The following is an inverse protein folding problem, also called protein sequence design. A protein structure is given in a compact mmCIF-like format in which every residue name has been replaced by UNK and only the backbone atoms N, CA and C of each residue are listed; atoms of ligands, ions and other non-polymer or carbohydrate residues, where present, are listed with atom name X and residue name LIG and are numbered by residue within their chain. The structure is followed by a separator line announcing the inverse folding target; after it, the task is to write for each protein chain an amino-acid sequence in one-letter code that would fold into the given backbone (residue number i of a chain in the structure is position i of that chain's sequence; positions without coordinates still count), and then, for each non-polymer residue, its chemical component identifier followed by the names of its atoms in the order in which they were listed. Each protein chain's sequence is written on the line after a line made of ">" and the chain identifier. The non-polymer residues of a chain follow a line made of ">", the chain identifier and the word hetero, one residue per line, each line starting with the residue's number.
data_IF_990612387112
#
_entry.id   IF_990612387112
#
_cell.length_a   1.000
_cell.length_b   1.000
_cell.length_c   1.000
_cell.angle_alpha   90.00
_cell.angle_beta   90.00
_cell.angle_gamma   90.00
#
_symmetry.space_group_name_H-M   'P 1'
#
loop_
_entity.id
_entity.type
_entity.pdbx_description
1 polymer ?
#
# COMPACT_ATOMS: atom_id res chain seq x y z
N UNK A 1 -15.65 -18.96 -16.47
CA UNK A 1 -14.85 -19.27 -15.65
C UNK A 1 -15.19 -19.50 -13.97
N UNK A 2 -15.45 -20.25 -13.70
CA UNK A 2 -15.33 -20.53 -12.32
C UNK A 2 -14.31 -19.83 -11.35
N UNK A 3 -14.78 -18.94 -10.13
CA UNK A 3 -14.39 -17.95 -9.62
C UNK A 3 -13.56 -19.00 -8.56
N UNK A 4 -12.32 -18.53 -8.36
CA UNK A 4 -11.31 -19.28 -7.10
C UNK A 4 -11.48 -18.86 -5.74
N UNK A 5 -12.41 -18.65 -5.73
CA UNK A 5 -13.32 -18.56 -4.62
C UNK A 5 -15.01 -18.47 -4.39
N UNK A 6 -15.20 -18.90 -3.07
CA UNK A 6 -17.08 -18.51 -3.09
C UNK A 6 -16.54 -17.77 -1.33
N UNK A 7 -18.35 -17.28 -1.31
CA UNK A 7 -18.67 -16.72 -0.34
C UNK A 7 -18.95 -17.35 0.52
N UNK A 8 -19.03 -17.81 1.73
CA UNK A 8 -19.34 -18.42 3.07
C UNK A 8 -20.41 -18.15 3.69
N UNK A 9 -20.85 -19.35 4.44
CA UNK A 9 -22.45 -18.20 5.02
C UNK A 9 -21.77 -17.47 6.89
N UNK A 10 -20.39 -17.19 7.31
CA UNK A 10 -19.91 -16.92 7.74
C UNK A 10 -20.10 -15.28 7.37
N UNK A 11 -20.25 -14.42 8.57
CA UNK A 11 -20.81 -13.19 8.20
C UNK A 11 -20.47 -12.29 9.76
N UNK A 12 -20.39 -10.92 9.08
CA UNK A 12 -19.92 -9.60 10.06
C UNK A 12 -20.44 -8.55 9.53
N UNK A 13 -21.36 -7.68 10.52
CA UNK A 13 -21.67 -6.63 10.20
C UNK A 13 -20.34 -5.73 10.67
N UNK A 14 -20.16 -4.66 9.08
CA UNK A 14 -19.41 -3.85 9.14
C UNK A 14 -19.31 -2.43 8.49
N UNK A 15 -19.75 -1.75 9.03
CA UNK A 15 -19.93 0.16 8.75
C UNK A 15 -20.96 -0.17 8.22
N UNK A 16 -22.20 -0.56 8.94
CA UNK A 16 -23.59 -0.78 7.97
C UNK A 16 -23.67 -1.56 7.03
N UNK A 17 -22.70 -2.54 6.41
CA UNK A 17 -22.74 -3.47 5.59
C UNK A 17 -22.38 -4.80 6.46
N UNK A 18 -23.09 -5.86 5.81
CA UNK A 18 -22.84 -6.97 5.74
C UNK A 18 -21.78 -7.90 5.20
N UNK A 19 -20.74 -8.14 5.13
CA UNK A 19 -19.47 -8.66 4.61
C UNK A 19 -19.38 -10.24 4.80
N UNK A 20 -19.47 -11.48 4.21
CA UNK A 20 -18.90 -12.49 3.78
C UNK A 20 -17.60 -13.29 3.55
N UNK A 21 -17.30 -13.98 4.39
CA UNK A 21 -16.01 -14.71 4.68
C UNK A 21 -16.12 -15.42 3.38
N UNK A 22 -14.54 -15.35 3.04
CA UNK A 22 -14.25 -16.09 1.72
C UNK A 22 -13.58 -17.23 1.66
N UNK A 23 -13.59 -18.38 0.94
CA UNK A 23 -12.86 -19.75 0.99
C UNK A 23 -12.27 -19.89 -0.11
N UNK A 24 -11.25 -20.43 -0.51
CA UNK A 24 -11.07 -20.85 -1.92
C UNK A 24 -11.46 -21.95 -2.25
N UNK A 25 -11.60 -21.64 -3.68
CA UNK A 25 -12.35 -23.54 -4.21
C UNK A 25 -11.34 -24.03 -5.27
N UNK A 26 -10.31 -23.70 -5.47
CA UNK A 26 -9.09 -24.03 -5.83
C UNK A 26 -8.21 -23.74 -5.54
N UNK A 27 -6.91 -24.68 -5.39
CA UNK A 27 -5.18 -23.91 -5.52
C UNK A 27 -4.96 -23.04 -6.04
N UNK A 28 -4.43 -21.73 -5.39
CA UNK A 28 -4.13 -20.55 -6.52
C UNK A 28 -2.55 -20.04 -6.03
N UNK A 29 -1.82 -19.48 -6.43
CA UNK A 29 -0.78 -18.39 -6.22
C UNK A 29 -1.04 -18.01 -4.28
N UNK A 30 -2.22 -17.64 -3.73
CA UNK A 30 -2.16 -17.31 -2.33
C UNK A 30 -2.90 -18.01 -1.10
N UNK A 31 -3.79 -19.33 -1.97
CA UNK A 31 -4.58 -19.55 -1.19
C UNK A 31 -4.59 -21.45 -1.44
N UNK A 32 -4.73 -22.05 -0.39
CA UNK A 32 -5.08 -23.86 -1.17
C UNK A 32 -6.43 -23.79 -1.02
N UNK A 33 -6.96 -24.48 -1.46
CA UNK A 33 -8.70 -25.19 -1.73
C UNK A 33 -8.90 -25.63 0.02
N UNK A 34 -9.89 -25.42 -0.07
CA UNK A 34 -10.49 -24.68 1.72
C UNK A 34 -10.22 -23.71 2.51
N UNK A 35 -8.62 -23.65 2.10
CA UNK A 35 -8.60 -22.34 2.88
C UNK A 35 -9.20 -20.96 2.78
N UNK A 36 -9.48 -20.54 4.06
CA UNK A 36 -10.35 -19.63 4.41
C UNK A 36 -9.90 -18.23 4.22
N UNK A 37 -10.79 -17.16 3.40
CA UNK A 37 -9.38 -15.56 3.51
C UNK A 37 -10.28 -15.13 4.59
N UNK A 38 -9.95 -13.54 3.87
CA UNK A 38 -11.00 -12.52 4.54
C UNK A 38 -12.49 -12.01 4.38
N UNK A 39 -12.91 -11.11 4.31
CA UNK A 39 -14.27 -10.48 3.95
C UNK A 39 -14.45 -9.45 2.86
N UNK A 40 -15.31 -10.40 2.07
CA UNK A 40 -16.06 -9.29 0.90
C UNK A 40 -17.36 -8.94 1.11
N UNK A 41 -17.98 -7.90 0.69
CA UNK A 41 -19.27 -7.44 0.37
C UNK A 41 -20.25 -8.42 -0.69
N UNK A 42 -19.27 -8.85 -1.81
CA UNK A 42 -19.89 -9.35 -3.04
C UNK A 42 -18.63 -9.62 -3.38
N UNK A 43 -19.33 -11.07 -4.51
CA UNK A 43 -18.35 -11.63 -5.37
C UNK A 43 -17.55 -10.47 -6.44
N UNK A 44 -17.90 -9.78 -6.38
CA UNK A 44 -17.76 -8.51 -7.57
C UNK A 44 -16.37 -7.70 -7.02
N UNK A 45 -16.26 -7.62 -6.01
CA UNK A 45 -15.03 -7.50 -4.64
C UNK A 45 -13.64 -7.71 -5.13
N UNK A 46 -13.69 -9.13 -5.68
CA UNK A 46 -12.39 -9.49 -6.09
C UNK A 46 -12.50 -10.46 -7.52
N UNK A 47 -11.41 -9.96 -8.73
CA UNK A 47 -11.65 -10.30 -9.83
C UNK A 47 -9.83 -11.47 -10.00
N UNK A 48 -10.00 -12.38 -11.34
CA UNK A 48 -8.98 -12.82 -11.63
C UNK A 48 -8.40 -13.50 -10.51
N UNK A 49 -7.16 -13.82 -9.80
CA UNK A 49 -6.36 -13.76 -8.91
C UNK A 49 -6.04 -13.48 -7.88
N UNK A 50 -7.05 -12.34 -7.47
CA UNK A 50 -7.02 -10.90 -6.58
C UNK A 50 -7.26 -11.55 -5.16
N UNK A 51 -6.54 -11.69 -4.28
CA UNK A 51 -6.83 -12.77 -2.87
C UNK A 51 -7.32 -11.25 -1.61
N UNK A 52 -7.91 -11.70 -0.41
CA UNK A 52 -8.47 -11.11 0.58
C UNK A 52 -7.53 -12.40 1.62
N UNK A 53 -6.84 -12.24 2.48
CA UNK A 53 -6.30 -12.69 3.78
C UNK A 53 -6.68 -12.15 4.51
N UNK A 54 -6.65 -13.26 6.08
CA UNK A 54 -6.98 -13.31 7.60
C UNK A 54 -8.08 -12.15 8.01
N UNK A 55 -8.16 -10.64 8.42
CA UNK A 55 -8.83 -10.28 9.02
C UNK A 55 -9.53 -9.41 7.72
N UNK A 56 -8.75 -8.44 6.86
CA UNK A 56 -8.82 -8.14 5.67
C UNK A 56 -10.47 -7.85 5.53
N UNK A 57 -10.79 -6.49 4.79
CA UNK A 57 -12.39 -6.12 4.46
C UNK A 57 -11.86 -5.79 3.12
N UNK A 58 -13.20 -6.20 1.86
CA UNK A 58 -12.81 -5.27 1.12
C UNK A 58 -14.33 -5.21 0.63
N UNK A 59 -14.97 -4.20 0.64
CA UNK A 59 -16.51 -3.54 0.82
C UNK A 59 -16.82 -2.17 0.13
N UNK A 60 -17.96 -2.40 -0.81
CA UNK A 60 -18.63 -1.15 -1.75
C UNK A 60 -19.01 -1.40 -2.88
N UNK A 61 -19.74 -0.31 -3.58
CA UNK A 61 -19.98 -0.80 -4.82
C UNK A 61 -18.87 0.01 -5.66
N UNK A 62 -18.42 -1.03 -6.57
CA UNK A 62 -17.27 -0.47 -7.22
C UNK A 62 -16.01 -0.54 -6.78
N UNK A 63 -15.49 -1.07 -5.40
CA UNK A 63 -14.53 -1.27 -4.93
C UNK A 63 -13.96 -2.72 -5.70
N UNK A 64 -13.01 -2.93 -6.08
CA UNK A 64 -12.48 -4.23 -6.79
C UNK A 64 -10.93 -4.49 -6.67
N UNK A 65 -10.62 -5.06 -6.66
CA UNK A 65 -9.46 -6.35 -6.87
C UNK A 65 -9.45 -7.03 -7.92
N UNK A 66 -8.23 -6.74 -8.67
CA UNK A 66 -7.99 -7.55 -9.99
C UNK A 66 -6.79 -8.18 -9.90
N UNK A 67 -6.45 -8.76 -10.90
CA UNK A 67 -4.78 -9.69 -11.14
C UNK A 67 -4.32 -10.31 -9.58
N UNK A 68 -3.53 -10.09 -9.63
CA UNK A 68 -2.70 -11.22 -8.52
C UNK A 68 -2.70 -9.94 -7.72
N UNK A 69 -3.37 -8.75 -7.00
CA UNK A 69 -3.44 -7.97 -6.32
C UNK A 69 -4.05 -8.88 -4.77
N UNK A 70 -3.42 -7.92 -3.57
CA UNK A 70 -3.96 -8.85 -2.16
C UNK A 70 -3.73 -7.67 -1.32
N UNK A 71 -5.33 -7.89 -0.27
CA UNK A 71 -5.67 -7.71 0.72
C UNK A 71 -5.42 -8.37 2.51
N UNK A 72 -4.69 -7.91 3.47
CA UNK A 72 -4.56 -9.08 4.16
C UNK A 72 -4.17 -8.55 5.65
N UNK A 73 -4.17 -9.34 6.78
CA UNK A 73 -4.01 -8.80 7.81
C UNK A 73 -5.42 -7.95 8.27
N UNK A 74 -5.58 -6.75 8.68
CA UNK A 74 -6.64 -6.34 8.99
C UNK A 74 -7.00 -4.77 7.81
N UNK A 75 -6.70 -4.91 7.20
CA UNK A 75 -6.43 -3.88 5.52
C UNK A 75 -8.24 -3.70 5.69
N UNK A 76 -8.03 -2.57 5.17
CA UNK A 76 -9.65 -1.82 4.61
C UNK A 76 -9.49 -1.52 3.06
N UNK A 77 -10.34 -2.55 2.40
CA UNK A 77 -10.18 -1.71 0.79
C UNK A 77 -11.94 -1.09 0.82
N UNK A 78 -12.17 0.32 0.47
CA UNK A 78 -13.62 0.34 -0.27
C UNK A 78 -13.88 1.66 -0.59
N UNK A 79 -14.87 1.98 -0.80
CA UNK A 79 -15.46 3.51 -1.57
C UNK A 79 -15.06 3.47 -2.81
N UNK A 80 -15.22 2.74 -3.57
CA UNK A 80 -14.91 2.41 -5.37
C UNK A 80 -12.99 2.24 -5.47
N UNK A 81 -12.84 2.15 -4.42
CA UNK A 81 -11.04 1.82 -4.32
C UNK A 81 -10.45 0.61 -5.09
N UNK A 82 -9.93 1.15 -6.09
CA UNK A 82 -9.19 -0.13 -6.98
C UNK A 82 -7.91 -0.41 -6.76
N UNK A 83 -7.86 -2.24 -6.98
CA UNK A 83 -6.17 -2.62 -6.49
C UNK A 83 -5.76 -3.49 -7.58
N UNK A 84 -5.13 -3.28 -8.53
CA UNK A 84 -4.15 -4.31 -9.66
C UNK A 84 -2.37 -4.41 -9.80
N UNK A 85 -2.34 -5.28 -10.29
CA UNK A 85 -0.85 -5.96 -10.72
C UNK A 85 -0.89 -6.84 -9.40
N UNK A 86 0.06 -6.55 -8.89
CA UNK A 86 0.72 -7.28 -7.69
C UNK A 86 0.65 -6.44 -6.83
N UNK A 87 -0.02 -5.43 -6.43
CA UNK A 87 -0.34 -4.48 -5.33
C UNK A 87 -1.01 -5.02 -4.24
N UNK A 88 0.07 -4.44 -3.40
CA UNK A 88 -0.32 -5.17 -1.47
C UNK A 88 -0.71 -4.24 -0.69
N UNK A 89 -1.84 -4.70 0.30
CA UNK A 89 -2.28 -3.78 1.76
C UNK A 89 -2.23 -4.59 2.58
N UNK A 90 -1.64 -4.09 3.64
CA UNK A 90 -1.59 -4.73 4.64
C UNK A 90 -1.45 -4.68 6.03
N UNK A 91 -1.45 -4.79 6.88
CA UNK A 91 -1.34 -4.77 8.52
C UNK A 91 -2.85 -3.91 8.74
N UNK A 92 -3.21 -2.67 9.32
CA UNK A 92 -4.33 -1.86 9.63
C UNK A 92 -4.35 -0.89 8.19
N UNK A 93 -3.56 -0.71 7.58
CA UNK A 93 -4.00 0.66 6.14
C UNK A 93 -4.84 0.38 5.62
N UNK A 94 -5.00 1.39 5.03
CA UNK A 94 -6.42 1.54 4.23
C UNK A 94 -6.55 2.03 3.16
N UNK A 95 -7.37 1.89 2.44
CA UNK A 95 -7.47 2.34 0.67
C UNK A 95 -9.18 2.98 0.10
N UNK A 96 -9.34 3.79 0.40
CA UNK A 96 -10.62 4.34 -0.15
C UNK A 96 -11.18 5.66 -0.81
N UNK A 97 -12.13 5.76 -1.01
CA UNK A 97 -13.03 7.32 -1.84
C UNK A 97 -12.17 7.13 -3.14
N UNK A 98 -12.43 5.68 -3.93
CA UNK A 98 -11.72 6.04 -5.15
C UNK A 98 -10.48 5.91 -5.66
N UNK A 99 -9.47 6.64 -4.23
CA UNK A 99 -7.86 6.02 -4.67
C UNK A 99 -7.48 4.36 -5.31
N UNK A 100 -6.35 4.70 -6.04
CA UNK A 100 -6.02 3.56 -6.42
C UNK A 100 -4.62 2.71 -6.31
N UNK A 101 -4.58 1.63 -6.31
CA UNK A 101 -3.10 1.10 -6.23
C UNK A 101 -2.74 0.09 -7.64
N UNK A 102 -1.67 -0.03 -8.16
CA UNK A 102 -1.15 -0.65 -9.26
C UNK A 102 0.27 -1.44 -8.88
N UNK A 103 0.55 -1.99 -10.20
CA UNK A 103 2.04 -2.79 -9.89
C UNK A 103 2.37 -3.26 -8.65
N UNK A 104 3.27 -3.09 -8.31
CA UNK A 104 4.17 -3.54 -7.05
C UNK A 104 3.74 -2.69 -5.76
N UNK A 105 3.31 -2.12 -6.16
CA UNK A 105 2.71 -0.70 -5.10
C UNK A 105 2.66 -1.46 -3.62
N UNK A 106 2.95 -1.20 -2.51
CA UNK A 106 2.55 -1.65 -0.96
C UNK A 106 2.04 0.10 -0.18
N UNK A 107 1.18 -0.61 0.76
CA UNK A 107 0.79 0.21 1.78
C UNK A 107 0.62 -0.75 2.63
N UNK A 108 1.04 -0.01 4.02
CA UNK A 108 1.65 -1.04 5.55
C UNK A 108 0.97 -0.48 6.65
N UNK A 109 1.20 -1.14 7.69
CA UNK A 109 1.13 -0.55 9.33
C UNK A 109 -0.31 0.07 9.22
N UNK A 110 -0.39 1.58 9.31
CA UNK A 110 -1.83 2.43 9.72
C UNK A 110 -1.53 2.88 8.53
N UNK A 111 -1.15 3.08 7.50
CA UNK A 111 -1.16 4.31 5.68
C UNK A 111 -2.57 3.86 5.88
N UNK A 112 -3.04 5.30 5.42
CA UNK A 112 -4.23 5.96 5.32
C UNK A 112 -4.44 6.82 4.07
N UNK A 113 -4.87 6.05 3.23
CA UNK A 113 -4.73 6.29 1.14
C UNK A 113 -6.27 6.70 1.05
N UNK A 114 -6.57 8.00 0.14
CA UNK A 114 -7.82 8.56 0.29
C UNK A 114 -7.87 9.74 -0.73
N UNK A 115 -9.55 9.25 -1.81
CA UNK A 115 -9.53 10.34 -2.65
C UNK A 115 -9.25 9.96 -4.24
N UNK A 116 -10.33 10.18 -4.73
CA UNK A 116 -10.67 10.04 -6.43
C UNK A 116 -8.89 10.07 -7.47
N UNK A 117 -7.81 11.07 -7.16
CA UNK A 117 -7.14 11.26 -8.18
C UNK A 117 -6.03 10.90 -7.19
N UNK A 118 -6.00 10.00 -6.10
CA UNK A 118 -4.91 9.22 -5.56
C UNK A 118 -3.95 8.19 -6.43
N UNK A 119 -3.36 7.83 -6.97
CA UNK A 119 -2.91 6.29 -7.66
C UNK A 119 -1.59 5.97 -7.01
N UNK A 120 -1.31 5.35 -6.14
CA UNK A 120 0.03 4.58 -5.53
C UNK A 120 0.25 3.63 -6.80
N UNK A 121 1.77 3.42 -7.30
CA UNK A 121 1.85 2.57 -8.32
C UNK A 121 3.37 2.41 -8.49
N UNK A 122 3.98 1.19 -9.27
CA UNK A 122 5.16 0.78 -9.35
C UNK A 122 5.80 0.61 -8.48
N UNK A 123 7.05 0.38 -7.41
CA UNK A 123 7.57 0.03 -6.53
C UNK A 123 7.09 0.91 -5.24
N UNK A 124 6.57 1.99 -5.42
CA UNK A 124 5.94 2.53 -4.39
C UNK A 124 5.78 1.83 -2.71
N UNK A 125 6.47 2.52 -1.61
CA UNK A 125 5.82 1.36 -0.18
C UNK A 125 5.35 2.88 0.41
N UNK A 126 4.03 2.65 0.98
CA UNK A 126 3.43 3.80 1.80
C UNK A 126 3.62 2.97 3.16
N UNK A 127 3.88 3.60 4.07
CA UNK A 127 4.13 2.83 5.53
C UNK A 127 3.49 3.63 6.79
N UNK A 128 4.37 3.57 7.84
CA UNK A 128 3.88 4.00 9.26
C UNK A 128 3.65 5.59 9.12
N UNK A 129 2.11 5.76 9.88
CA UNK A 129 1.20 6.67 9.99
C UNK A 129 1.45 7.42 8.70
N UNK A 130 1.52 7.27 7.58
CA UNK A 130 1.01 7.75 6.22
C UNK A 130 -0.42 8.52 6.09
N UNK A 131 -0.43 9.58 5.61
CA UNK A 131 -2.20 10.23 5.19
C UNK A 131 -1.64 10.81 3.62
N UNK A 132 -2.30 10.02 3.15
CA UNK A 132 -2.40 10.33 1.52
C UNK A 132 -3.76 10.70 0.80
N UNK A 133 -4.22 12.44 0.94
CA UNK A 133 -5.15 12.66 0.24
C UNK A 133 -5.49 14.03 -0.56
N UNK A 134 -4.17 13.77 -0.99
CA UNK A 134 -3.38 14.65 -2.32
C UNK A 134 -2.18 13.81 -3.18
N UNK A 135 -2.23 14.22 -4.44
CA UNK A 135 -1.19 13.52 -5.30
C UNK A 135 0.03 14.05 -4.83
N UNK A 136 0.27 15.06 -4.12
CA UNK A 136 1.49 15.93 -3.53
C UNK A 136 1.74 14.90 -2.40
N UNK A 137 1.32 14.48 -1.60
CA UNK A 137 1.27 13.61 -0.46
C UNK A 137 2.52 12.84 -0.41
N UNK A 138 3.33 12.39 -1.15
CA UNK A 138 4.08 11.52 -1.62
C UNK A 138 4.85 11.91 -2.86
N UNK A 139 5.78 11.20 -2.96
CA UNK A 139 7.09 11.11 -4.20
C UNK A 139 8.17 9.94 -4.32
N UNK A 140 7.93 8.96 -5.02
CA UNK A 140 8.98 7.89 -5.57
C UNK A 140 10.17 8.04 -6.30
N UNK A 141 11.26 7.83 -5.88
CA UNK A 141 12.17 8.04 -6.45
C UNK A 141 12.74 6.89 -7.00
N UNK A 142 12.76 6.10 -8.77
CA UNK A 142 13.46 5.31 -8.57
C UNK A 142 14.55 5.10 -9.66
N UNK A 143 15.52 4.57 -9.18
CA UNK A 143 16.70 4.33 -10.16
C UNK A 143 17.84 5.03 -9.26
N UNK A 144 17.50 5.48 -8.56
CA UNK A 144 18.42 5.96 -7.79
C UNK A 144 18.88 4.50 -6.66
N UNK A 145 19.79 4.73 -5.97
CA UNK A 145 20.48 3.86 -5.03
C UNK A 145 20.03 2.71 -5.03
N UNK A 146 20.04 2.01 -5.97
CA UNK A 146 19.54 0.98 -6.56
C UNK A 146 18.20 0.24 -6.10
N UNK A 147 17.53 0.51 -4.88
CA UNK A 147 16.54 0.63 -4.34
C UNK A 147 15.65 1.61 -4.25
N UNK A 148 14.26 1.71 -4.86
CA UNK A 148 12.77 2.77 -4.22
C UNK A 148 12.88 3.42 -3.09
N UNK A 149 13.36 4.84 -3.50
CA UNK A 149 12.94 5.32 -2.28
C UNK A 149 11.87 6.28 -1.89
N UNK A 150 10.61 6.34 -1.01
CA UNK A 150 9.55 6.55 -1.07
C UNK A 150 9.40 7.79 0.02
N UNK A 151 9.26 8.98 -0.08
CA UNK A 151 8.80 9.69 0.73
C UNK A 151 7.42 10.26 0.42
N UNK A 152 6.84 10.83 1.97
CA UNK A 152 5.27 10.92 2.03
C UNK A 152 5.03 11.35 3.40
N UNK A 153 4.02 12.43 3.23
CA UNK A 153 3.14 12.84 4.48
C UNK A 153 2.63 11.92 5.64
N UNK A 154 2.95 12.39 6.70
CA UNK A 154 2.54 11.36 7.37
C UNK A 154 1.62 12.44 8.86
N UNK A 155 0.90 11.79 10.17
CA UNK A 155 0.18 12.79 10.75
C UNK A 155 1.23 13.71 11.79
N UNK A 156 2.58 13.32 11.34
CA UNK A 156 3.63 13.98 12.15
C UNK A 156 4.39 15.04 11.67
N UNK A 157 4.03 15.20 10.07
CA UNK A 157 4.43 15.81 9.12
C UNK A 157 4.92 14.75 8.05
N UNK A 158 6.35 14.65 7.07
CA UNK A 158 6.63 13.88 6.54
C UNK A 158 7.56 12.40 6.82
N UNK A 159 7.94 11.63 6.64
CA UNK A 159 8.93 10.34 6.35
C UNK A 159 9.49 10.33 5.34
N UNK A 160 10.96 9.68 5.06
CA UNK A 160 11.60 8.78 3.93
C UNK A 160 11.61 7.54 4.43
N UNK A 161 10.63 6.64 3.55
CA UNK A 161 11.17 5.60 3.53
C UNK A 161 11.91 4.60 2.23
N UNK A 162 13.02 4.42 3.07
CA UNK A 162 14.11 3.04 2.05
C UNK A 162 13.99 1.55 2.31
N UNK A 163 13.55 0.86 1.23
CA UNK A 163 13.27 0.19 1.15
C UNK A 163 14.33 -1.12 0.17
N UNK A 164 15.75 -1.04 1.19
CA UNK A 164 17.00 -1.21 0.25
C UNK A 164 17.64 -2.37 1.41
N UNK A 165 18.48 -3.30 0.80
CA UNK A 165 19.44 -4.76 1.01
C UNK A 165 18.31 -5.12 2.20
N UNK A 166 17.25 -5.60 1.72
CA UNK A 166 16.30 -6.66 2.89
C UNK A 166 15.87 -6.16 4.01
N UNK A 167 16.07 -4.85 4.23
CA UNK A 167 15.31 -4.12 5.23
C UNK A 167 14.33 -2.91 4.54
N UNK A 168 13.19 -2.49 5.61
CA UNK A 168 12.43 -1.24 5.23
C UNK A 168 12.96 -0.12 6.63
N UNK A 169 13.46 0.96 5.79
CA UNK A 169 13.96 1.56 6.97
C UNK A 169 13.15 2.79 7.09
N UNK A 170 12.92 3.73 7.98
CA UNK A 170 12.13 5.21 8.16
C UNK A 170 13.20 5.76 8.26
N UNK A 171 13.10 7.35 7.90
CA UNK A 171 14.17 8.36 8.25
C UNK A 171 13.61 9.35 8.05
N UNK A 172 13.98 10.25 8.91
CA UNK A 172 14.09 11.95 8.98
C UNK A 172 14.71 12.26 7.97
N UNK A 173 14.84 13.72 7.05
CA UNK A 173 15.82 14.18 6.18
C UNK A 173 16.95 14.62 6.66
N UNK A 174 16.98 14.87 7.79
CA UNK A 174 17.93 14.90 8.34
C UNK A 174 18.99 13.41 8.75
N UNK A 175 18.32 12.29 9.09
CA UNK A 175 19.23 11.02 9.50
C UNK A 175 19.37 10.00 7.86
N UNK A 176 18.61 10.34 7.00
CA UNK A 176 18.57 9.83 5.69
C UNK A 176 20.21 9.30 5.00
N UNK A 177 20.63 10.65 4.68
CA UNK A 177 21.91 10.85 4.60
C UNK A 177 23.06 10.24 4.69
N UNK A 178 23.10 10.73 6.13
CA UNK A 178 24.01 10.14 6.84
C UNK A 178 23.89 8.66 7.23
N UNK A 179 22.64 7.80 7.22
CA UNK A 179 22.78 6.83 7.48
C UNK A 179 22.97 5.48 5.96
N UNK A 180 22.74 6.33 4.91
CA UNK A 180 22.96 5.95 3.79
C UNK A 180 24.44 5.89 3.69
N UNK A 181 25.51 6.49 4.01
CA UNK A 181 26.75 6.47 3.92
C UNK A 181 27.01 5.48 4.54
N UNK A 182 26.68 4.85 5.67
CA UNK A 182 27.27 3.44 5.93
C UNK A 182 26.86 2.38 5.01
N UNK A 183 26.06 2.28 4.44
CA UNK A 183 25.84 1.45 3.40
C UNK A 183 26.55 1.39 1.99
N UNK A 184 26.69 2.78 1.70
CA UNK A 184 27.50 2.57 0.31
C UNK A 184 28.90 3.69 0.62
N UNK A 185 29.79 2.63 0.32
CA UNK A 185 31.05 3.27 0.34
C UNK A 185 30.74 4.54 -1.30
N UNK A 186 30.48 4.31 -1.89
CA UNK A 186 30.52 4.59 -3.04
C UNK A 186 30.04 6.59 -3.18
N UNK A 187 31.28 7.71 -3.55
CA UNK A 187 30.76 8.80 -2.96
C UNK A 187 29.38 9.01 -3.94
N UNK A 188 29.50 8.69 -5.53
CA UNK A 188 28.57 9.06 -6.13
C UNK A 188 27.14 8.82 -5.22
N UNK A 189 26.88 7.61 -4.97
CA UNK A 189 25.80 7.39 -4.44
C UNK A 189 25.40 7.90 -3.21
N UNK A 190 26.47 8.56 -2.66
CA UNK A 190 26.25 9.35 -0.78
C UNK A 190 25.96 10.72 -1.67
N UNK A 191 26.44 11.41 -2.85
CA UNK A 191 25.95 12.67 -3.21
C UNK A 191 24.27 12.28 -4.35
N UNK A 192 23.90 11.09 -4.37
CA UNK A 192 22.49 11.18 -4.76
C UNK A 192 21.63 11.21 -3.61
N UNK A 193 22.24 10.19 -2.44
CA UNK A 193 21.61 10.57 -0.95
C UNK A 193 21.59 11.97 -0.76
N UNK A 194 22.25 13.10 -0.50
CA UNK A 194 22.41 14.14 0.33
C UNK A 194 21.11 15.32 -0.74
N UNK A 195 21.51 15.04 -2.57
CA UNK A 195 20.58 15.59 -3.37
C UNK A 195 19.26 15.27 -3.54
N UNK A 196 18.68 13.70 -3.16
CA UNK A 196 17.37 13.19 -2.58
C UNK A 196 16.90 14.25 -1.03
N UNK A 197 17.86 14.07 0.16
CA UNK A 197 17.17 14.71 1.30
C UNK A 197 16.83 16.42 0.96
N UNK A 198 17.53 16.71 0.41
CA UNK A 198 17.53 18.24 0.14
C UNK A 198 16.32 18.68 -0.87
N UNK A 199 16.15 17.51 -2.09
CA UNK A 199 15.07 17.75 -3.25
C UNK A 199 13.41 17.17 -1.83
N UNK A 200 13.54 16.39 -1.19
CA UNK A 200 12.49 16.17 -0.05
C UNK A 200 12.43 17.27 0.61
N UNK A 201 12.95 17.98 1.36
CA UNK A 201 13.17 19.08 2.70
C UNK A 201 12.16 20.10 1.59
N UNK A 202 12.73 20.57 0.54
CA UNK A 202 11.80 21.27 -0.29
C UNK A 202 10.50 21.08 -0.58
N UNK A 203 9.93 19.94 -0.84
CA UNK A 203 8.89 19.36 -1.39
C UNK A 203 8.01 19.41 0.07
N UNK A 204 8.18 19.20 0.98
CA UNK A 204 7.84 18.50 2.17
C UNK A 204 7.66 19.94 3.37
N UNK A 205 9.16 20.52 2.76
CA UNK A 205 9.36 21.38 4.49
C UNK A 205 8.63 22.84 4.20
N UNK A 206 8.24 23.24 2.94
CA UNK A 206 7.34 24.60 3.00
C UNK A 206 6.30 24.33 3.60
N UNK A 207 5.60 23.74 4.40
CA UNK A 207 4.63 23.77 5.10
C UNK A 207 4.55 23.71 6.90
N UNK A 208 6.03 24.00 7.20
CA UNK A 208 6.19 23.11 8.34
C UNK A 208 6.75 25.43 8.92
N UNK A 209 6.48 26.02 8.42
CA UNK A 209 6.89 27.56 8.52
C UNK A 209 5.38 28.41 8.47
N UNK A 210 4.44 27.85 8.42
CA UNK A 210 2.99 28.81 8.36
C UNK A 210 2.51 28.90 9.78
#
# INVERSE_FOLDING_TARGET
>A
MEKHFRMTAETIQWQGCTLHRIEATRDSKWAKAGQRGGFVESEDNLQDEAWVADSAKVWGFETRLYDESRAMGNACVFGGARMWGRARIYGDASLLCGASMSDNARATDDAHISGLMIGIYGRTHIGRGAVITHPDDYVLFQGFLNDPVTAYRTRAGYTILYDGLHRTDYYTADEFAPDIYRIFRDPARRREAELLAELIRVRFGKDMGA
#
